data_IF_389715103585
#
_entry.id   IF_389715103585
#
_cell.length_a   1.000
_cell.length_b   1.000
_cell.length_c   1.000
_cell.angle_alpha   90.00
_cell.angle_beta   90.00
_cell.angle_gamma   90.00
#
_symmetry.space_group_name_H-M   'P 1'
#
loop_
_entity.id
_entity.type
_entity.pdbx_description
1 polymer ?
#
# COMPACT_ATOMS: atom_id res chain seq x y z
N UNK A 1 -5.95 31.47 17.60
CA UNK A 1 -6.67 29.86 18.00
C UNK A 1 -8.16 30.41 17.86
N UNK A 2 -8.42 29.87 16.77
CA UNK A 2 -9.99 29.41 16.71
C UNK A 2 -10.33 27.89 16.88
N UNK A 3 -10.70 27.90 18.11
CA UNK A 3 -11.85 26.77 18.53
C UNK A 3 -12.45 25.79 17.58
N UNK A 4 -12.31 25.11 17.61
CA UNK A 4 -12.93 23.75 16.44
C UNK A 4 -14.47 24.30 16.68
N UNK A 5 -15.02 24.44 15.50
CA UNK A 5 -16.78 24.72 15.26
C UNK A 5 -17.40 23.30 15.88
N UNK A 6 -18.28 23.65 16.90
CA UNK A 6 -18.87 22.14 17.27
C UNK A 6 -20.13 22.19 16.99
N UNK A 7 -20.47 23.28 16.44
CA UNK A 7 -22.08 23.91 16.07
C UNK A 7 -22.51 24.14 14.71
N UNK A 8 -21.42 23.55 14.02
CA UNK A 8 -21.74 23.62 12.13
C UNK A 8 -23.18 22.76 11.91
N UNK A 9 -23.90 23.11 11.10
CA UNK A 9 -25.81 22.43 11.01
C UNK A 9 -24.64 21.39 10.00
N UNK A 10 -25.16 20.04 10.36
CA UNK A 10 -24.53 18.76 9.81
C UNK A 10 -25.45 18.74 8.33
N UNK A 11 -24.77 18.43 7.42
CA UNK A 11 -25.13 18.37 5.55
C UNK A 11 -26.67 17.59 5.56
N UNK A 12 -27.66 17.79 5.06
CA UNK A 12 -28.80 17.17 4.68
C UNK A 12 -28.82 15.41 4.30
N UNK A 13 -28.88 14.58 4.75
CA UNK A 13 -28.54 13.18 4.69
C UNK A 13 -27.46 12.37 5.31
N UNK A 14 -26.70 13.54 6.18
CA UNK A 14 -25.50 13.26 7.21
C UNK A 14 -26.03 13.40 8.35
N UNK A 15 -25.58 12.41 9.46
CA UNK A 15 -25.49 12.42 11.01
C UNK A 15 -23.90 12.62 11.42
N UNK A 16 -23.76 13.19 12.50
CA UNK A 16 -22.51 13.64 13.43
C UNK A 16 -22.63 12.35 14.13
N UNK A 17 -21.31 12.08 14.65
CA UNK A 17 -20.98 11.13 15.63
C UNK A 17 -19.59 11.57 16.05
N UNK A 18 -19.46 11.50 17.34
CA UNK A 18 -17.93 11.50 17.74
C UNK A 18 -17.26 10.23 18.37
N UNK A 19 -16.16 10.11 17.85
CA UNK A 19 -15.40 8.88 17.99
C UNK A 19 -14.00 9.04 18.16
N UNK A 20 -13.68 9.11 19.55
CA UNK A 20 -12.41 9.01 19.75
C UNK A 20 -11.68 10.86 19.60
N UNK A 21 -12.02 11.59 20.15
CA UNK A 21 -12.16 12.98 19.85
C UNK A 21 -12.01 13.07 18.22
N UNK A 22 -12.35 12.46 17.51
CA UNK A 22 -12.90 12.86 15.96
C UNK A 22 -14.14 12.52 15.79
N UNK A 23 -14.73 14.09 15.13
CA UNK A 23 -15.84 14.01 14.81
C UNK A 23 -16.39 14.08 13.53
N UNK A 24 -17.16 12.95 13.16
CA UNK A 24 -17.41 11.62 11.99
C UNK A 24 -18.87 12.51 11.04
N UNK A 25 -18.64 13.14 10.09
CA UNK A 25 -20.17 13.65 9.76
C UNK A 25 -19.95 12.52 8.14
N UNK A 26 -20.94 11.69 8.39
CA UNK A 26 -21.23 10.29 7.75
C UNK A 26 -22.93 10.03 7.28
N UNK A 27 -23.30 10.11 6.02
CA UNK A 27 -24.08 9.41 5.33
C UNK A 27 -24.89 8.99 6.56
N UNK A 28 -26.53 9.06 6.52
CA UNK A 28 -27.26 8.14 7.26
C UNK A 28 -27.05 6.69 6.50
N UNK A 29 -27.03 6.15 5.54
CA UNK A 29 -26.52 5.17 5.09
C UNK A 29 -25.40 4.20 5.78
N UNK A 30 -24.43 5.04 6.48
CA UNK A 30 -23.39 4.09 7.36
C UNK A 30 -23.56 4.17 9.13
N UNK A 31 -24.16 2.72 9.46
CA UNK A 31 -24.16 2.96 11.34
C UNK A 31 -23.52 2.40 12.00
N UNK A 32 -23.46 2.56 13.21
CA UNK A 32 -22.41 1.70 14.30
C UNK A 32 -21.21 1.77 14.09
N UNK A 33 -20.75 2.64 13.84
CA UNK A 33 -19.32 3.51 13.94
C UNK A 33 -18.68 2.90 14.97
N UNK A 34 -17.65 2.30 14.82
CA UNK A 34 -16.56 2.00 15.37
C UNK A 34 -14.79 2.44 15.00
N UNK A 35 -14.11 3.06 15.74
CA UNK A 35 -12.83 3.10 15.35
C UNK A 35 -11.84 1.56 15.22
N UNK A 36 -11.30 1.45 14.25
CA UNK A 36 -10.59 0.37 14.08
C UNK A 36 -9.09 0.85 14.02
N UNK A 37 -8.35 2.03 13.81
CA UNK A 37 -7.28 2.56 13.56
C UNK A 37 -7.20 4.09 13.54
N UNK A 38 -5.78 4.51 13.45
CA UNK A 38 -5.26 5.99 13.08
C UNK A 38 -3.87 5.56 12.89
N UNK A 39 -3.86 6.43 11.92
CA UNK A 39 -2.44 7.22 11.65
C UNK A 39 -1.55 8.60 11.28
N UNK A 40 -0.88 8.33 10.58
CA UNK A 40 -0.21 10.06 10.16
C UNK A 40 -1.11 10.78 9.00
N UNK A 41 -2.13 9.91 8.35
CA UNK A 41 -2.53 10.86 7.30
C UNK A 41 -4.00 10.46 7.10
N UNK A 42 -4.87 9.84 7.97
CA UNK A 42 -6.21 9.50 8.53
C UNK A 42 -6.56 8.79 9.45
N UNK A 43 -7.62 8.61 10.06
CA UNK A 43 -8.42 8.02 10.73
C UNK A 43 -9.33 6.98 10.37
N UNK A 44 -9.88 5.32 10.68
CA UNK A 44 -10.77 4.58 10.01
C UNK A 44 -11.46 3.67 11.14
N UNK A 45 -12.36 4.24 10.71
CA UNK A 45 -13.48 3.43 11.27
C UNK A 45 -14.18 2.20 10.69
N UNK A 46 -14.97 1.36 11.28
CA UNK A 46 -15.68 0.16 10.54
C UNK A 46 -16.92 0.92 10.60
N UNK A 47 -18.13 0.77 10.30
CA UNK A 47 -19.60 0.90 9.94
C UNK A 47 -20.17 -0.68 9.07
N UNK A 48 -21.90 -0.33 9.29
CA UNK A 48 -22.68 -1.30 8.69
C UNK A 48 -23.07 -0.56 7.60
N UNK A 49 -23.06 -0.58 6.31
CA UNK A 49 -23.85 -0.45 5.36
C UNK A 49 -25.37 -0.62 5.49
N UNK A 50 -26.21 0.58 5.72
CA UNK A 50 -27.23 -0.37 6.00
C UNK A 50 -28.44 -0.88 4.51
N UNK A 51 -27.44 -0.76 3.41
CA UNK A 51 -28.37 -0.90 2.28
C UNK A 51 -27.92 -2.70 2.01
N UNK A 52 -26.43 -3.25 2.03
CA UNK A 52 -26.10 -4.02 2.08
C UNK A 52 -26.24 -4.91 3.10
N UNK A 53 -26.04 -4.28 4.04
CA UNK A 53 -26.09 -5.36 5.78
C UNK A 53 -24.57 -5.47 5.80
N UNK A 54 -23.72 -5.29 4.97
CA UNK A 54 -22.44 -5.62 5.43
C UNK A 54 -21.40 -4.52 5.85
N UNK A 55 -20.26 -5.24 6.58
CA UNK A 55 -19.52 -4.74 7.00
C UNK A 55 -18.51 -3.63 6.42
N UNK A 56 -18.34 -2.03 6.37
CA UNK A 56 -17.37 -1.62 5.53
C UNK A 56 -16.33 -1.17 6.41
N UNK A 57 -15.40 -0.27 5.97
CA UNK A 57 -14.31 0.49 6.23
C UNK A 57 -14.55 1.79 5.56
N UNK A 58 -14.36 3.00 6.81
CA UNK A 58 -14.45 4.48 6.34
C UNK A 58 -13.17 5.09 6.82
N UNK A 59 -12.32 5.15 5.72
CA UNK A 59 -11.30 5.82 5.97
C UNK A 59 -11.81 8.08 5.99
N UNK A 60 -10.94 8.17 6.74
CA UNK A 60 -11.29 10.24 6.64
C UNK A 60 -9.78 10.23 7.03
N UNK A 61 -9.33 11.02 5.69
CA UNK A 61 -7.60 12.00 5.56
C UNK A 61 -7.77 12.95 6.26
N UNK A 62 -6.96 13.57 7.22
CA UNK A 62 -6.52 14.73 8.06
C UNK A 62 -5.79 15.61 6.85
N UNK A 63 -6.45 16.89 6.87
CA UNK A 63 -6.19 18.05 6.08
C UNK A 63 -5.92 17.91 4.86
N UNK A 64 -6.30 17.34 3.82
CA UNK A 64 -5.87 16.71 2.62
C UNK A 64 -5.17 17.80 1.83
N UNK A 65 -5.36 18.80 1.71
CA UNK A 65 -5.40 20.13 1.45
C UNK A 65 -4.13 21.26 2.12
N UNK A 66 -3.38 20.27 3.23
CA UNK A 66 -2.62 21.04 3.87
C UNK A 66 -1.10 21.95 3.26
N UNK A 67 -0.78 20.83 1.99
CA UNK A 67 0.14 21.06 1.12
C UNK A 67 -0.15 20.51 0.29
N UNK A 68 1.19 20.77 -0.94
CA UNK A 68 0.64 20.08 -2.53
C UNK A 68 0.80 18.43 -2.30
N UNK A 69 2.08 18.23 -1.73
CA UNK A 69 2.64 16.56 -1.16
C UNK A 69 0.86 15.72 -0.61
N UNK A 70 0.31 16.56 -0.12
CA UNK A 70 -0.97 15.93 0.89
C UNK A 70 -1.63 15.71 -0.64
N UNK A 71 -2.43 16.73 -0.94
CA UNK A 71 -2.94 16.78 -2.25
C UNK A 71 -2.88 15.51 -3.34
N UNK A 72 -1.88 15.85 -3.76
CA UNK A 72 -1.66 14.69 -4.59
C UNK A 72 -1.40 13.28 -4.17
N UNK A 73 -1.36 13.23 -3.11
CA UNK A 73 -1.48 11.65 -2.73
C UNK A 73 -2.81 11.59 -2.16
N UNK A 74 -3.56 12.12 -1.76
CA UNK A 74 -5.14 11.86 -1.67
C UNK A 74 -5.95 12.22 -2.99
N UNK A 75 -5.08 12.75 -3.64
CA UNK A 75 -5.80 12.06 -5.56
C UNK A 75 -5.47 11.13 -5.88
N UNK A 76 -4.36 11.07 -5.68
CA UNK A 76 -3.72 9.11 -5.98
C UNK A 76 -3.78 8.38 -5.74
N UNK A 77 -4.48 8.45 -4.18
CA UNK A 77 -4.95 7.20 -3.64
C UNK A 77 -6.68 7.03 -4.21
N UNK A 78 -7.67 8.35 -4.17
CA UNK A 78 -8.36 7.88 -4.65
C UNK A 78 -8.93 7.32 -6.14
N UNK A 79 -7.69 7.96 -6.93
CA UNK A 79 -7.59 7.47 -8.29
C UNK A 79 -7.50 5.79 -8.17
N UNK A 80 -6.44 5.61 -7.30
CA UNK A 80 -6.25 4.03 -7.23
C UNK A 80 -7.30 3.14 -6.85
N UNK A 81 -7.53 3.52 -5.89
CA UNK A 81 -8.81 2.77 -5.42
C UNK A 81 -10.13 2.85 -6.14
N UNK A 82 -10.21 3.69 -7.17
CA UNK A 82 -11.03 3.86 -8.22
C UNK A 82 -10.96 2.33 -9.82
N UNK A 83 -9.97 2.80 -9.46
CA UNK A 83 -9.47 1.70 -10.67
C UNK A 83 -9.14 0.25 -9.96
N UNK A 84 -9.29 -0.13 -9.01
CA UNK A 84 -9.10 -0.99 -8.90
C UNK A 84 -10.37 -1.83 -8.54
N UNK A 85 -10.69 -3.42 -8.90
CA UNK A 85 -11.70 -3.93 -8.96
C UNK A 85 -11.63 -5.43 -9.00
N UNK A 86 -11.06 -5.70 -8.06
CA UNK A 86 -10.83 -7.34 -7.97
C UNK A 86 -10.98 -7.69 -6.68
N UNK A 87 -11.50 -8.81 -6.47
CA UNK A 87 -12.08 -9.96 -5.14
C UNK A 87 -10.83 -9.65 -4.12
N UNK A 88 -9.84 -9.58 -4.43
CA UNK A 88 -8.44 -9.47 -3.66
C UNK A 88 -7.73 -8.43 -3.29
N UNK A 89 -8.26 -7.40 -3.50
CA UNK A 89 -8.00 -5.76 -3.47
C UNK A 89 -8.79 -4.92 -2.71
N UNK A 90 -9.03 -3.84 -1.46
CA UNK A 90 -9.88 -3.01 -1.34
C UNK A 90 -10.19 -2.00 -2.72
N UNK A 91 -11.76 -2.21 -2.38
CA UNK A 91 -12.56 -1.68 -3.61
C UNK A 91 -12.93 -0.51 -2.95
N UNK A 92 -13.17 0.50 -3.92
CA UNK A 92 -14.23 1.73 -3.23
C UNK A 92 -15.79 1.69 -3.86
N UNK A 93 -15.84 1.38 -2.74
CA UNK A 93 -17.47 1.44 -2.47
C UNK A 93 -18.16 2.15 -2.35
N UNK A 94 -17.89 3.78 -1.70
CA UNK A 94 -18.37 5.28 -1.53
C UNK A 94 -17.26 5.93 -1.57
N UNK A 95 -17.28 6.90 -1.46
CA UNK A 95 -16.74 8.20 -1.58
C UNK A 95 -17.52 9.47 -1.18
N UNK A 96 -17.35 10.42 -0.55
CA UNK A 96 -18.23 11.59 0.23
C UNK A 96 -17.20 12.47 0.57
N UNK A 97 -17.87 13.56 0.95
CA UNK A 97 -17.67 14.97 1.50
C UNK A 97 -18.97 15.60 2.21
N UNK A 98 -18.73 16.22 3.76
CA UNK A 98 -19.68 16.48 4.39
C UNK A 98 -20.00 17.92 3.79
N UNK A 99 -18.60 18.49 3.50
CA UNK A 99 -18.80 19.83 2.71
C UNK A 99 -19.78 20.33 1.69
N UNK A 100 -20.36 20.94 1.37
CA UNK A 100 -22.18 21.16 0.80
C UNK A 100 -21.28 21.78 -0.95
N UNK A 101 -20.34 22.51 -0.60
CA UNK A 101 -19.52 23.08 -2.22
C UNK A 101 -17.95 23.05 -1.94
N UNK A 102 -17.47 23.36 -3.65
CA UNK A 102 -16.05 23.24 -3.65
C UNK A 102 -15.24 24.31 -2.40
N UNK A 103 -15.96 25.83 -2.29
CA UNK A 103 -15.08 26.35 -1.78
C UNK A 103 -14.84 26.36 -0.53
N UNK A 104 -16.15 25.55 0.02
CA UNK A 104 -16.10 25.29 1.69
C UNK A 104 -15.31 23.32 1.84
N UNK A 105 -14.96 22.90 0.59
CA UNK A 105 -14.62 21.15 0.68
C UNK A 105 -13.03 21.33 1.39
N UNK A 106 -12.97 20.56 2.64
CA UNK A 106 -12.02 20.86 3.21
C UNK A 106 -11.48 19.54 3.87
N UNK A 107 -12.43 18.10 3.74
CA UNK A 107 -11.93 17.00 3.90
C UNK A 107 -12.81 15.87 3.19
N UNK A 108 -12.37 14.60 3.13
CA UNK A 108 -13.64 13.67 2.51
C UNK A 108 -13.36 12.45 3.30
N UNK A 109 -14.24 11.86 3.00
CA UNK A 109 -13.94 9.94 3.31
C UNK A 109 -14.16 9.12 2.17
N UNK A 110 -13.40 7.96 2.07
CA UNK A 110 -13.56 6.92 1.93
C UNK A 110 -14.42 5.76 2.03
N UNK A 111 -14.66 4.81 1.17
CA UNK A 111 -15.31 3.54 1.78
C UNK A 111 -15.18 2.76 1.37
N UNK A 112 -14.79 1.73 1.69
CA UNK A 112 -13.62 0.65 1.46
C UNK A 112 -14.58 -0.84 1.50
N UNK A 113 -14.23 -1.98 0.74
CA UNK A 113 -14.88 -3.37 1.23
C UNK A 113 -13.29 -3.92 1.50
N UNK A 114 -13.07 -5.14 1.29
CA UNK A 114 -11.78 -5.46 1.93
C UNK A 114 -11.56 -6.87 1.77
N UNK A 115 -10.68 -6.83 0.52
CA UNK A 115 -10.21 -7.76 -0.03
C UNK A 115 -8.60 -8.13 -0.93
N UNK A 116 -7.96 -9.21 -1.05
CA UNK A 116 -6.73 -9.58 -1.55
C UNK A 116 -6.00 -9.98 -3.10
N UNK A 117 -4.96 -9.00 -3.70
CA UNK A 117 -4.10 -9.27 -5.12
C UNK A 117 -3.01 -8.54 -5.57
N UNK A 118 -1.88 -8.90 -5.08
CA UNK A 118 -0.53 -8.61 -5.22
C UNK A 118 -0.78 -8.49 -6.90
N UNK A 119 -0.59 -9.94 -7.35
CA UNK A 119 -0.50 -10.19 -8.62
C UNK A 119 -1.60 -9.36 -9.39
N UNK A 120 -2.57 -8.62 -8.87
CA UNK A 120 -3.60 -7.94 -9.63
C UNK A 120 -3.18 -6.31 -10.10
N UNK A 121 -2.55 -5.87 -8.28
CA UNK A 121 -2.01 -4.65 -8.86
C UNK A 121 -0.94 -4.41 -9.80
N UNK A 122 0.30 -5.63 -9.79
CA UNK A 122 0.87 -5.69 -10.40
C UNK A 122 0.71 -5.68 -12.05
N UNK A 123 -0.38 -6.57 -12.55
CA UNK A 123 -0.42 -6.85 -13.59
C UNK A 123 -1.39 -5.33 -14.10
N UNK A 124 -1.48 -4.01 -13.37
CA UNK A 124 -1.84 -2.77 -13.57
C UNK A 124 -0.98 -2.21 -13.84
N UNK A 125 0.20 -2.74 -13.76
CA UNK A 125 1.64 -1.69 -13.70
C UNK A 125 2.34 -0.79 -12.50
N UNK A 126 1.01 -1.20 -11.10
CA UNK A 126 0.86 -0.69 -10.11
C UNK A 126 1.81 -1.47 -8.93
N UNK A 127 2.84 -0.19 -8.11
CA UNK A 127 3.52 -0.98 -6.82
C UNK A 127 3.28 -0.68 -5.80
N UNK A 128 2.98 -1.42 -4.95
CA UNK A 128 2.57 -0.82 -3.50
C UNK A 128 3.04 -0.18 -2.79
N UNK A 129 5.15 -0.67 -2.53
CA UNK A 129 6.20 -0.25 -2.21
C UNK A 129 6.03 0.23 -0.31
N UNK A 130 4.73 -0.19 0.23
CA UNK A 130 4.69 -0.06 1.66
C UNK A 130 4.17 -1.40 2.41
N UNK A 131 4.23 -2.38 1.61
CA UNK A 131 4.02 -4.02 1.99
C UNK A 131 4.44 -3.93 3.63
N UNK A 132 3.89 -4.40 4.67
CA UNK A 132 3.95 -4.77 5.83
C UNK A 132 2.93 -5.02 6.83
N UNK A 133 2.65 -6.32 7.92
CA UNK A 133 1.74 -6.65 8.44
C UNK A 133 0.73 -5.02 8.79
N UNK A 134 0.97 -4.18 9.33
CA UNK A 134 0.14 -2.85 9.83
C UNK A 134 -1.05 -2.82 8.35
N UNK A 135 -0.25 -2.90 7.23
CA UNK A 135 -0.96 -2.61 5.94
C UNK A 135 -1.93 -4.17 4.85
N UNK A 136 -2.07 -4.81 6.21
CA UNK A 136 -2.80 -6.77 5.91
C UNK A 136 -3.32 -6.59 7.44
N UNK A 137 -4.80 -6.70 6.04
CA UNK A 137 -5.91 -7.53 7.43
C UNK A 137 -6.14 -8.52 7.08
N UNK A 138 -6.82 -9.30 7.61
CA UNK A 138 -7.77 -10.96 7.80
C UNK A 138 -8.74 -10.90 8.37
N UNK A 139 -9.65 -11.24 7.45
CA UNK A 139 -11.07 -11.82 7.69
C UNK A 139 -10.99 -13.13 8.92
N UNK A 140 -11.90 -13.28 9.20
CA UNK A 140 -12.17 -14.85 10.00
C UNK A 140 -12.29 -15.77 9.17
N UNK A 141 -12.23 -15.64 8.23
CA UNK A 141 -12.70 -17.25 7.24
C UNK A 141 -10.76 -17.33 6.35
N UNK A 142 -9.95 -16.29 7.14
CA UNK A 142 -8.69 -16.35 6.66
C UNK A 142 -8.12 -15.52 5.32
N UNK A 143 -9.07 -14.98 4.94
CA UNK A 143 -9.14 -13.67 3.47
C UNK A 143 -8.24 -12.95 3.85
N UNK A 144 -7.11 -13.21 3.30
CA UNK A 144 -5.93 -11.80 3.43
C UNK A 144 -6.44 -10.97 2.26
N UNK A 145 -6.10 -9.44 2.67
CA UNK A 145 -6.07 -7.89 1.99
C UNK A 145 -4.93 -7.20 2.33
N UNK A 146 -5.29 -6.46 1.21
CA UNK A 146 -3.84 -5.04 1.10
C UNK A 146 -4.39 -3.97 1.44
N UNK A 147 -4.12 -3.08 2.38
CA UNK A 147 -4.97 -1.77 2.42
C UNK A 147 -3.59 -0.85 2.24
N UNK A 148 -4.02 0.46 2.58
CA UNK A 148 -3.35 1.58 2.21
C UNK A 148 -2.33 1.92 0.41
N UNK A 149 -3.14 1.92 -0.40
CA UNK A 149 -2.25 2.62 -1.48
C UNK A 149 -1.68 3.91 -1.35
N UNK A 150 -1.54 4.57 -0.49
CA UNK A 150 -0.91 6.39 -0.34
C UNK A 150 0.37 6.55 -0.79
N UNK A 151 1.33 5.29 -0.65
CA UNK A 151 2.61 5.50 -0.98
C UNK A 151 2.86 4.17 -2.70
N UNK A 152 1.30 3.92 -3.00
CA UNK A 152 1.43 3.07 -4.52
C UNK A 152 2.13 4.18 -5.57
N UNK A 153 2.70 3.38 -6.44
CA UNK A 153 3.18 4.16 -7.88
C UNK A 153 3.16 3.87 -9.13
N UNK A 154 2.61 4.13 -10.21
CA UNK A 154 3.29 3.04 -11.59
C UNK A 154 4.90 2.43 -11.68
N UNK A 155 5.14 1.91 -12.30
CA UNK A 155 6.92 1.39 -12.46
C UNK A 155 7.58 2.61 -13.02
N UNK A 156 7.54 3.38 -13.65
CA UNK A 156 8.16 4.09 -13.94
C UNK A 156 8.31 5.69 -13.23
N UNK A 157 7.81 5.85 -12.17
CA UNK A 157 7.73 7.15 -11.74
C UNK A 157 8.94 7.44 -10.57
N UNK A 158 9.07 8.80 -10.45
CA UNK A 158 10.67 8.70 -9.41
C UNK A 158 10.30 9.04 -7.97
N UNK A 159 10.96 8.89 -6.87
CA UNK A 159 10.84 8.86 -5.83
C UNK A 159 11.09 9.92 -4.80
N UNK A 160 10.10 10.21 -3.90
CA UNK A 160 10.69 11.31 -2.89
C UNK A 160 10.06 9.81 -1.89
N UNK A 161 12.11 10.07 -0.44
CA UNK A 161 12.26 8.90 0.39
C UNK A 161 11.00 9.72 1.45
N UNK A 162 10.38 8.60 2.45
CA UNK A 162 9.75 8.91 4.15
C UNK A 162 10.00 7.92 4.90
N UNK A 163 9.87 8.52 5.87
CA UNK A 163 10.06 7.58 7.09
C UNK A 163 8.77 6.65 7.85
N UNK A 164 8.85 5.78 7.01
CA UNK A 164 8.24 4.51 7.42
C UNK A 164 9.04 3.22 7.81
N UNK A 165 7.92 2.27 8.49
CA UNK A 165 8.59 0.59 8.93
C UNK A 165 9.58 0.59 8.01
N UNK A 166 10.91 0.50 8.20
CA UNK A 166 11.84 0.08 6.94
C UNK A 166 12.07 -1.32 6.78
N UNK A 167 11.76 -2.30 7.68
CA UNK A 167 12.16 -3.62 8.19
C UNK A 167 11.50 -4.56 6.53
N UNK A 168 10.68 -4.61 6.17
CA UNK A 168 9.99 -5.05 5.07
C UNK A 168 10.46 -4.08 3.84
N UNK A 169 11.62 -3.96 3.51
CA UNK A 169 11.43 -2.45 2.59
C UNK A 169 12.88 -3.32 1.78
N UNK A 170 12.91 -3.20 0.12
CA UNK A 170 13.56 -4.13 -0.50
C UNK A 170 15.02 -3.21 -0.28
N UNK A 171 16.19 -3.83 -0.47
CA UNK A 171 17.51 -3.13 -0.31
C UNK A 171 17.51 -1.88 -1.33
N UNK A 172 17.28 -2.03 -2.41
CA UNK A 172 16.96 -1.10 -3.31
C UNK A 172 16.22 0.43 -3.20
N UNK A 173 15.02 0.33 -2.76
CA UNK A 173 14.11 0.86 -1.92
C UNK A 173 15.01 1.81 -0.85
N UNK A 174 15.86 1.25 -0.01
CA UNK A 174 16.12 2.20 1.51
C UNK A 174 17.04 2.89 1.05
N UNK A 175 17.72 2.32 -0.37
CA UNK A 175 19.40 3.13 -0.70
C UNK A 175 19.04 3.78 -2.14
N UNK A 176 18.05 3.57 -2.61
CA UNK A 176 17.86 3.71 -3.78
C UNK A 176 19.14 3.74 -5.25
N UNK A 177 19.19 2.11 -5.00
CA UNK A 177 20.27 1.94 -5.74
C UNK A 177 20.02 2.01 -6.82
N UNK A 178 19.12 1.69 -7.80
CA UNK A 178 18.55 1.16 -9.16
C UNK A 178 16.74 1.52 -9.05
N UNK A 179 16.24 1.76 -10.26
CA UNK A 179 15.38 1.99 -10.54
C UNK A 179 14.61 0.64 -9.84
N UNK A 180 13.26 0.81 -9.34
CA UNK A 180 12.42 -0.30 -8.47
C UNK A 180 11.62 -0.46 -9.57
N UNK A 181 11.52 -2.53 -9.72
CA UNK A 181 10.14 -2.69 -10.25
C UNK A 181 9.31 -3.57 -9.09
N UNK A 182 8.20 -3.85 -9.55
CA UNK A 182 7.59 -4.13 -8.93
C UNK A 182 7.85 -5.65 -8.01
N UNK A 183 9.05 -6.17 -8.14
CA UNK A 183 9.62 -7.54 -7.32
C UNK A 183 9.99 -6.42 -5.81
N UNK A 184 10.15 -5.43 -5.59
CA UNK A 184 10.10 -4.86 -4.04
C UNK A 184 9.30 -4.92 -3.19
N UNK A 185 7.44 -5.25 -4.07
CA UNK A 185 6.41 -5.82 -3.03
C UNK A 185 6.54 -7.35 -2.93
N UNK A 186 7.62 -8.03 -3.67
CA UNK A 186 7.87 -9.64 -3.94
C UNK A 186 8.91 -9.82 -2.61
N UNK A 187 9.77 -8.93 -2.28
CA UNK A 187 10.30 -8.87 -1.25
C UNK A 187 9.65 -8.55 0.08
N UNK A 188 8.78 -7.53 0.24
CA UNK A 188 8.27 -7.32 1.48
C UNK A 188 7.61 -8.17 1.81
N UNK A 189 6.73 -9.13 1.02
CA UNK A 189 5.97 -9.99 0.81
C UNK A 189 6.79 -11.31 1.42
N UNK A 190 7.75 -11.32 0.96
CA UNK A 190 8.34 -12.23 1.47
C UNK A 190 9.30 -12.32 3.02
N UNK A 191 9.55 -10.76 3.40
CA UNK A 191 9.58 -10.79 4.59
C UNK A 191 8.69 -10.73 5.75
N UNK A 192 7.21 -10.35 5.07
CA UNK A 192 5.89 -10.95 5.97
C UNK A 192 5.49 -12.33 6.33
N UNK A 193 5.96 -13.55 5.69
CA UNK A 193 6.40 -15.02 5.03
C UNK A 193 6.82 -15.37 5.92
N UNK A 194 8.33 -14.97 6.23
CA UNK A 194 9.19 -15.37 7.08
C UNK A 194 8.84 -14.85 8.78
N UNK A 195 8.09 -13.68 8.69
CA UNK A 195 7.65 -13.32 10.20
C UNK A 195 6.21 -13.94 10.53
N UNK A 196 5.59 -14.57 9.52
CA UNK A 196 4.31 -15.14 10.30
C UNK A 196 4.68 -17.10 10.57
N UNK A 197 5.83 -17.06 9.80
CA UNK A 197 6.11 -18.71 9.55
C UNK A 197 7.31 -18.60 11.14
N UNK A 198 8.11 -17.97 11.49
CA UNK A 198 9.25 -17.83 12.28
C UNK A 198 8.52 -16.89 14.12
N UNK A 199 7.49 -15.96 13.40
CA UNK A 199 7.14 -14.98 14.77
C UNK A 199 8.07 -14.01 15.01
N UNK A 200 9.06 -13.86 13.86
CA UNK A 200 10.21 -12.95 14.08
C UNK A 200 10.25 -11.95 13.49
N UNK A 201 10.22 -10.72 13.41
CA UNK A 201 10.61 -9.73 12.06
C UNK A 201 11.81 -10.23 11.56
N UNK A 202 12.36 -10.28 10.08
CA UNK A 202 13.13 -11.24 9.36
C UNK A 202 14.62 -9.83 9.62
N UNK A 203 14.59 -8.70 9.28
CA UNK A 203 15.13 -7.55 9.12
C UNK A 203 14.79 -6.40 10.14
N UNK A 204 15.50 -6.33 11.43
CA UNK A 204 14.91 -5.42 12.89
C UNK A 204 16.12 -4.38 12.54
N UNK A 205 16.32 -3.51 11.99
CA UNK A 205 17.26 -2.33 11.31
C UNK A 205 16.35 -1.74 12.58
N UNK A 206 17.29 -0.59 13.28
CA UNK A 206 17.35 0.74 13.83
C UNK A 206 17.41 1.96 12.81
N UNK A 207 18.41 2.02 11.97
CA UNK A 207 18.36 2.81 10.65
C UNK A 207 19.06 1.80 9.67
N UNK A 208 18.87 2.82 8.94
CA UNK A 208 19.25 2.33 6.74
C UNK A 208 20.08 1.62 7.16
N UNK A 209 21.36 2.34 7.57
CA UNK A 209 22.63 1.45 8.10
C UNK A 209 22.32 -0.30 8.29
N UNK A 210 22.07 -0.36 9.27
CA UNK A 210 21.50 -1.24 10.24
C UNK A 210 21.30 -2.51 9.50
N UNK A 211 20.05 -2.06 9.14
CA UNK A 211 18.73 -2.78 8.10
C UNK A 211 19.31 -3.34 6.72
N UNK A 212 20.62 -2.37 6.45
CA UNK A 212 21.04 -3.01 5.16
C UNK A 212 22.00 -4.46 5.68
N UNK A 213 22.92 -4.30 6.71
CA UNK A 213 23.73 -4.91 7.43
C UNK A 213 22.93 -6.14 7.91
N UNK A 214 21.95 -5.81 8.05
CA UNK A 214 20.99 -7.14 8.90
C UNK A 214 20.82 -7.84 7.06
N UNK A 215 20.28 -7.42 6.26
CA UNK A 215 19.75 -8.22 4.86
C UNK A 215 20.69 -8.85 4.87
N UNK A 216 22.31 -7.87 4.41
CA UNK A 216 23.51 -8.75 4.22
C UNK A 216 24.07 -9.91 4.93
N UNK A 217 24.14 -10.16 5.84
CA UNK A 217 24.16 -10.96 6.90
C UNK A 217 23.14 -11.87 6.39
N UNK A 218 22.01 -12.44 5.57
CA UNK A 218 21.49 -13.09 5.01
C UNK A 218 21.90 -13.44 3.49
N UNK A 219 21.82 -12.57 2.98
CA UNK A 219 22.05 -12.88 1.56
C UNK A 219 23.15 -12.45 0.98
N UNK A 220 23.99 -11.98 1.53
CA UNK A 220 25.80 -11.75 1.61
C UNK A 220 25.86 -10.43 0.59
N UNK A 221 26.81 -9.96 0.37
CA UNK A 221 27.51 -9.12 0.01
C UNK A 221 26.97 -8.58 -1.50
N UNK A 222 26.35 -7.72 -2.14
CA UNK A 222 26.48 -7.68 -4.05
C UNK A 222 27.50 -8.02 -4.93
N UNK A 223 27.16 -8.83 -5.79
CA UNK A 223 28.61 -9.15 -6.53
C UNK A 223 28.91 -8.06 -7.05
N UNK A 224 29.94 -7.85 -8.43
CA UNK A 224 29.98 -6.65 -9.32
C UNK A 224 29.65 -6.62 -9.91
N UNK A 225 28.45 -7.11 -10.33
CA UNK A 225 27.85 -7.61 -11.56
C UNK A 225 26.31 -6.76 -11.37
N UNK A 226 26.09 -6.76 -9.95
CA UNK A 226 24.99 -5.75 -9.15
C UNK A 226 25.59 -4.56 -8.95
N UNK A 227 26.97 -4.25 -8.14
CA UNK A 227 27.31 -3.35 -7.93
C UNK A 227 27.12 -2.13 -9.22
N UNK A 228 27.59 -3.15 -10.56
CA UNK A 228 27.41 -2.31 -11.58
C UNK A 228 26.22 -1.46 -12.24
N UNK A 229 25.24 -2.37 -11.59
CA UNK A 229 24.20 -1.55 -12.29
C UNK A 229 23.52 -0.76 -11.08
N UNK A 230 23.91 -0.43 -10.61
CA UNK A 230 23.61 0.29 -9.49
C UNK A 230 23.83 2.14 -9.79
N UNK A 231 23.53 3.11 -10.25
CA UNK A 231 22.90 4.28 -10.72
C UNK A 231 24.15 5.33 -9.88
N UNK A 232 23.63 4.88 -8.70
CA UNK A 232 24.61 6.07 -7.42
C UNK A 232 26.00 5.54 -7.29
N UNK A 233 27.00 6.50 -8.25
CA UNK A 233 28.70 5.87 -7.74
C UNK A 233 29.02 6.32 -6.03
N UNK A 234 28.02 6.91 -5.48
CA UNK A 234 27.86 6.72 -3.53
C UNK A 234 27.29 5.38 -3.39
N UNK A 235 26.42 5.25 -3.53
CA UNK A 235 25.74 3.90 -3.27
C UNK A 235 27.21 2.85 -3.88
N UNK A 236 27.66 2.61 -4.98
CA UNK A 236 28.69 1.53 -5.21
C UNK A 236 30.12 1.72 -5.02
N UNK A 237 30.29 2.78 -4.08
CA UNK A 237 31.78 3.29 -3.88
C UNK A 237 31.29 2.54 -2.27
N UNK A 238 29.52 3.00 -1.58
CA UNK A 238 29.39 2.49 -0.37
C UNK A 238 29.45 0.75 -0.41
N UNK A 239 28.94 0.28 -1.11
CA UNK A 239 28.55 -1.54 -0.93
C UNK A 239 29.88 -2.04 -1.59
N UNK A 240 31.24 -1.46 -2.25
CA UNK A 240 32.38 -1.88 -2.45
C UNK A 240 33.49 -1.56 -1.25
N UNK A 241 32.95 -1.07 -0.48
CA UNK A 241 33.39 -0.56 1.23
C UNK A 241 33.52 -1.70 1.79
N UNK A 242 31.87 -2.06 1.83
CA UNK A 242 31.55 -3.29 3.09
C UNK A 242 32.46 -4.24 2.89
N UNK A 243 32.87 -4.70 4.31
CA UNK A 243 33.42 -6.05 4.77
C UNK A 243 32.36 -7.66 3.35
N UNK A 244 33.34 -8.15 3.06
CA UNK A 244 32.82 -9.33 2.20
C UNK A 244 32.01 -10.18 3.00
N UNK A 245 30.59 -10.43 2.69
CA UNK A 245 30.04 -11.84 3.22
C UNK A 245 29.41 -12.47 2.84
N UNK A 246 29.52 -13.82 2.91
CA UNK A 246 28.81 -15.04 2.63
C UNK A 246 27.58 -14.96 2.35
N UNK A 247 26.89 -15.21 1.14
CA UNK A 247 24.99 -15.72 1.11
C UNK A 247 25.24 -16.95 2.38
N UNK A 248 24.73 -16.79 3.20
CA UNK A 248 24.01 -17.95 4.57
C UNK A 248 22.95 -19.01 3.52
N UNK A 249 22.87 -20.08 3.91
CA UNK A 249 22.58 -21.31 3.78
C UNK A 249 20.93 -20.49 4.70
N UNK A 250 20.27 -21.08 3.78
CA UNK A 250 18.96 -20.45 4.17
C UNK A 250 18.06 -22.01 4.89
N UNK A 251 18.29 -23.21 4.41
CA UNK A 251 18.18 -24.07 5.78
C UNK A 251 19.10 -24.17 7.31
N UNK A 252 20.13 -23.06 7.16
CA UNK A 252 20.33 -22.74 8.19
C UNK A 252 19.73 -21.46 9.08
N UNK A 253 19.70 -20.73 8.18
CA UNK A 253 19.11 -19.45 8.85
C UNK A 253 17.48 -19.75 9.24
N UNK A 254 16.68 -20.74 8.90
CA UNK A 254 15.60 -20.83 9.16
C UNK A 254 15.19 -22.60 9.29
N UNK A 255 15.83 -23.22 10.80
CA UNK A 255 15.61 -24.66 10.76
C UNK A 255 14.40 -24.69 11.10
N UNK A 256 14.03 -26.22 10.41
CA UNK A 256 12.76 -26.86 10.84
C UNK A 256 11.98 -26.50 9.51
N UNK A 257 11.81 -25.51 8.70
CA UNK A 257 11.02 -25.12 7.22
C UNK A 257 11.51 -26.48 6.34
N UNK A 258 9.99 -26.36 5.86
CA UNK A 258 10.11 -27.56 4.82
C UNK A 258 11.01 -26.67 3.39
N UNK A 259 11.60 -27.75 2.91
CA UNK A 259 12.54 -27.40 1.59
C UNK A 259 11.89 -26.05 0.33
N UNK A 260 10.59 -26.46 0.18
CA UNK A 260 9.82 -25.36 -0.59
C UNK A 260 9.44 -24.24 -0.13
N UNK A 261 9.62 -24.25 0.86
CA UNK A 261 9.09 -22.40 1.68
C UNK A 261 10.39 -22.00 1.39
N UNK A 262 11.47 -23.04 1.94
CA UNK A 262 12.84 -22.39 1.94
C UNK A 262 13.08 -22.20 0.41
N UNK A 263 12.97 -22.94 -0.69
CA UNK A 263 13.71 -21.97 -2.07
C UNK A 263 12.72 -20.71 -2.12
N UNK A 264 11.09 -21.11 -2.20
CA UNK A 264 10.37 -19.77 -2.32
C UNK A 264 10.87 -18.27 -1.28
N UNK A 265 11.30 -18.59 -0.27
CA UNK A 265 12.11 -17.71 0.53
C UNK A 265 13.05 -16.83 -0.13
N UNK A 266 14.29 -18.39 -0.88
CA UNK A 266 15.36 -17.75 -1.51
C UNK A 266 15.21 -16.88 -2.47
N UNK A 267 14.33 -17.64 -3.16
CA UNK A 267 14.00 -16.96 -4.95
C UNK A 267 13.53 -15.38 -4.72
N UNK A 268 12.32 -15.34 -3.65
CA UNK A 268 12.01 -13.74 -3.37
C UNK A 268 12.98 -12.78 -2.61
N UNK A 269 13.78 -13.26 -1.90
CA UNK A 269 14.99 -12.48 -0.95
C UNK A 269 16.18 -12.35 -1.92
N UNK A 270 16.14 -12.43 -3.24
CA UNK A 270 17.35 -12.10 -4.27
C UNK A 270 17.62 -10.57 -3.79
N UNK A 271 18.75 -10.40 -4.08
CA UNK A 271 19.32 -8.95 -3.93
C UNK A 271 19.05 -8.82 -5.24
N UNK A 272 19.28 -8.99 -6.31
CA UNK A 272 19.33 -8.37 -7.86
C UNK A 272 17.75 -8.42 -7.86
N UNK A 273 17.01 -7.29 -8.23
CA UNK A 273 15.44 -7.34 -8.27
C UNK A 273 14.92 -7.67 -9.88
N UNK A 274 16.17 -7.68 -10.60
CA UNK A 274 15.76 -8.32 -12.27
C UNK A 274 16.07 -10.02 -11.86
N UNK A 275 16.35 -10.59 -11.01
CA UNK A 275 16.83 -12.10 -10.65
C UNK A 275 15.72 -12.92 -9.77
N UNK A 276 15.03 -11.55 -8.84
CA UNK A 276 13.91 -12.01 -7.72
C UNK A 276 12.62 -12.26 -8.80
N UNK A 277 12.05 -13.35 -7.95
CA UNK A 277 11.04 -14.01 -8.16
C UNK A 277 9.59 -12.79 -8.74
N UNK A 278 9.18 -12.80 -9.70
CA UNK A 278 8.00 -11.94 -10.02
C UNK A 278 6.83 -12.43 -9.02
N UNK A 279 5.17 -11.54 -8.44
CA UNK A 279 4.38 -12.05 -7.90
C UNK A 279 3.81 -13.52 -8.56
N UNK A 280 3.58 -13.77 -9.71
CA UNK A 280 3.06 -15.05 -10.98
C UNK A 280 4.44 -16.28 -10.63
N UNK A 281 5.40 -15.40 -10.58
CA UNK A 281 6.68 -16.82 -10.55
C UNK A 281 6.25 -17.14 -9.05
N UNK A 282 5.63 -16.49 -8.17
CA UNK A 282 6.03 -16.82 -6.66
C UNK A 282 4.19 -17.69 -6.35
N UNK A 283 3.52 -16.96 -7.22
CA UNK A 283 2.39 -18.57 -7.54
C UNK A 283 2.39 -19.56 -7.91
N UNK A 284 3.17 -19.59 -8.86
CA UNK A 284 3.41 -21.05 -9.25
C UNK A 284 4.63 -22.00 -8.74
N UNK A 285 4.91 -21.26 -7.54
CA UNK A 285 5.60 -21.73 -6.91
C UNK A 285 5.26 -23.32 -6.30
N UNK A 286 6.04 -24.52 -6.55
CA UNK A 286 5.19 -25.68 -5.36
C UNK A 286 4.99 -25.32 -4.05
N UNK A 287 5.53 -24.31 -2.97
CA UNK A 287 5.30 -24.19 -1.90
C UNK A 287 3.54 -23.87 -2.15
N UNK A 288 2.72 -23.07 -2.96
CA UNK A 288 1.70 -22.43 -3.08
C UNK A 288 0.97 -22.81 -4.26
N UNK A 289 1.67 -23.82 -5.23
CA UNK A 289 0.89 -24.19 -6.41
C UNK A 289 -0.53 -25.22 -5.98
N UNK A 290 -0.73 -25.96 -4.87
CA UNK A 290 -2.11 -26.18 -4.23
C UNK A 290 -3.41 -25.72 -4.39
N UNK A 291 -2.65 -24.29 -3.67
CA UNK A 291 -4.17 -23.15 -3.64
C UNK A 291 -3.65 -22.18 -4.91
N UNK A 292 -3.08 -22.23 -5.80
CA UNK A 292 -3.03 -21.56 -7.33
C UNK A 292 -3.97 -21.76 -7.83
N UNK A 293 -5.23 -20.99 -8.19
CA UNK A 293 -6.08 -21.29 -9.50
C UNK A 293 -6.15 -20.04 -10.70
N UNK A 294 -5.08 -20.74 -11.52
CA UNK A 294 -4.95 -19.62 -12.74
C UNK A 294 -6.63 -18.51 -13.46
N UNK A 295 -7.77 -19.53 -13.42
CA UNK A 295 -8.34 -18.79 -13.99
C UNK A 295 -9.47 -18.35 -12.75
N UNK A 296 -9.00 -17.66 -11.65
CA UNK A 296 -9.41 -17.17 -10.87
C UNK A 296 -8.65 -16.18 -10.93
N UNK A 297 -7.31 -15.63 -11.63
CA UNK A 297 -6.70 -13.93 -11.74
C UNK A 297 -6.98 -13.46 -12.93
N UNK A 298 -7.63 -12.87 -12.89
CA UNK A 298 -7.97 -11.64 -13.89
C UNK A 298 -6.72 -10.61 -13.81
N UNK A 299 -6.68 -10.23 -15.16
CA UNK A 299 -5.33 -8.93 -15.47
C UNK A 299 -6.48 -7.73 -15.09
N UNK A 300 -5.58 -7.12 -14.58
CA UNK A 300 -6.25 -5.52 -13.97
C UNK A 300 -6.31 -4.96 -15.75
N UNK A 301 -7.12 -3.79 -16.06
CA UNK A 301 -6.53 -2.85 -17.07
C UNK A 301 -5.56 -1.86 -16.77
N UNK A 302 -4.69 -1.43 -17.55
CA UNK A 302 -3.54 -0.82 -16.97
C UNK A 302 -4.18 0.68 -16.76
N UNK A 303 -3.15 0.77 -15.18
CA UNK A 303 -3.08 2.17 -14.94
C UNK A 303 -2.60 3.25 -14.86
N UNK A 304 -3.98 4.66 -15.59
CA UNK A 304 -3.45 5.69 -16.34
C UNK A 304 -3.67 6.76 -15.33
N UNK A 305 -1.72 7.13 -14.80
CA UNK A 305 -1.22 8.38 -14.10
C UNK A 305 -0.20 8.91 -14.86
N UNK A 306 -1.16 9.38 -16.11
CA UNK A 306 -0.75 10.20 -16.26
C UNK A 306 -0.81 11.92 -15.62
N UNK A 307 -1.80 11.85 -14.54
CA UNK A 307 -1.89 13.02 -13.64
C UNK A 307 -0.38 13.47 -12.42
N UNK A 308 0.07 12.37 -12.46
CA UNK A 308 1.60 12.43 -12.01
C UNK A 308 2.33 13.31 -12.50
N UNK A 309 2.64 13.50 -13.85
CA UNK A 309 3.58 14.73 -14.34
C UNK A 309 2.98 15.88 -14.36
N UNK A 310 1.78 16.40 -13.85
CA UNK A 310 1.06 17.32 -14.18
C UNK A 310 1.36 18.60 -12.57
N UNK A 311 1.74 19.69 -12.96
CA UNK A 311 2.44 21.03 -11.90
C UNK A 311 0.87 21.73 -11.62
N UNK A 312 0.41 20.77 -10.70
CA UNK A 312 -0.93 21.58 -10.28
C UNK A 312 -0.92 22.45 -8.96
N UNK A 313 -1.51 23.56 -8.91
CA UNK A 313 -1.63 24.20 -7.26
C UNK A 313 -2.85 23.23 -6.50
N UNK A 314 -2.85 23.53 -5.11
CA UNK A 314 -3.31 22.80 -3.82
C UNK A 314 -4.75 23.12 -4.47
N UNK A 315 -4.86 24.15 -4.69
CA UNK A 315 -6.72 24.40 -5.50
C UNK A 315 -7.40 23.59 -6.47
N UNK A 316 -6.06 23.26 -7.56
CA UNK A 316 -6.27 22.84 -9.00
C UNK A 316 -7.03 20.90 -8.35
N UNK A 317 -6.07 20.33 -7.92
CA UNK A 317 -6.02 18.95 -6.96
C UNK A 317 -7.28 18.78 -6.04
N UNK A 318 -7.61 20.01 -5.29
CA UNK A 318 -8.53 20.09 -4.34
C UNK A 318 -10.31 20.19 -5.50
N UNK A 319 -9.84 20.78 -6.45
CA UNK A 319 -10.75 20.62 -7.68
C UNK A 319 -11.11 19.34 -8.57
N UNK A 320 -9.96 18.87 -8.20
CA UNK A 320 -9.86 16.95 -9.04
C UNK A 320 -10.59 16.04 -8.17
N UNK A 321 -10.08 16.35 -6.88
CA UNK A 321 -10.88 15.26 -5.79
C UNK A 321 -12.52 15.42 -5.69
N UNK A 322 -12.86 16.75 -5.66
CA UNK A 322 -14.35 17.06 -5.69
C UNK A 322 -14.84 16.72 -6.78
N UNK A 323 -14.10 16.35 -8.21
CA UNK A 323 -15.17 16.61 -8.89
C UNK A 323 -15.41 14.83 -9.52
N UNK A 324 -13.86 14.42 -8.56
CA UNK A 324 -14.02 12.61 -8.55
C UNK A 324 -15.31 12.04 -7.68
N UNK A 325 -15.01 12.94 -6.39
CA UNK A 325 -16.15 12.50 -5.59
C UNK A 325 -17.63 12.58 -6.04
N UNK A 326 -17.98 14.38 -6.90
CA UNK A 326 -19.30 14.39 -7.48
C UNK A 326 -19.79 13.45 -8.37
N UNK A 327 -18.97 12.88 -9.09
CA UNK A 327 -18.70 11.91 -10.29
C UNK A 327 -19.03 10.50 -9.77
N UNK A 328 -18.90 9.81 -8.68
CA UNK A 328 -18.48 8.70 -8.16
C UNK A 328 -20.24 8.25 -8.12
N UNK A 329 -20.98 7.26 -8.41
CA UNK A 329 -21.99 6.22 -8.14
C UNK A 329 -21.57 5.46 -7.47
N UNK A 330 -21.99 5.35 -6.07
CA UNK A 330 -21.90 4.36 -5.01
C UNK A 330 -23.04 2.96 -5.34
N UNK A 331 -23.50 2.99 -6.47
CA UNK A 331 -24.64 1.98 -7.06
C UNK A 331 -23.94 1.47 -8.00
N UNK A 332 -23.17 1.99 -8.77
CA UNK A 332 -22.19 1.05 -10.10
C UNK A 332 -21.04 1.70 -9.74
N UNK A 333 -20.54 1.42 -8.90
CA UNK A 333 -19.28 1.63 -8.67
C UNK A 333 -18.48 1.00 -9.81
N UNK A 334 -18.51 0.39 -10.80
CA UNK A 334 -17.63 -0.34 -11.89
C UNK A 334 -17.70 0.43 -12.86
N UNK A 335 -19.00 1.41 -13.09
CA UNK A 335 -19.19 2.12 -14.60
C UNK A 335 -18.68 3.77 -14.42
N UNK A 336 -18.00 3.76 -13.06
CA UNK A 336 -17.42 5.06 -13.06
C UNK A 336 -15.62 5.22 -13.47
N UNK A 337 -15.52 4.33 -14.22
CA UNK A 337 -13.73 3.97 -14.39
C UNK A 337 -13.42 4.13 -15.47
N UNK A 338 -14.21 4.80 -16.26
CA UNK A 338 -14.27 5.46 -17.88
C UNK A 338 -13.94 6.62 -17.73
#
# INVERSE_FOLDING_TARGET
MESPVKDSPVRPGFHRMEIQKTTWDVPHRYANLQAIGSGAYGTVCSAIDQKTKEKVAIKKLYRPFQSLIHATRAYRELRLLRHIQHDNVICLLNVFTPDPTLEKFQTFASVTSQQLGLLYIHSAGIIHRDLKPGNLAVNENCELKILDFGLARHTESEMTGYVVTRWYRAPEVIFNWMHYSQTVDVWSAACILAEMITGQVLFRGQDSIDQLKKILRLTGTPDSSLVQKMQSKDAQSYVRGLPPQKKKNFKEAFPGLDDDVIDLLEGMLLLDPEARLTAKQGLSHPYVAEYHDPDCEPDSQPYDDSFESLELAIGEWKSLIHMEIMTFDPDHPSMTAM
#
